data_IF_886384945145
#
_entry.id   IF_886384945145
#
_cell.length_a   1.000
_cell.length_b   1.000
_cell.length_c   1.000
_cell.angle_alpha   90.00
_cell.angle_beta   90.00
_cell.angle_gamma   90.00
#
_symmetry.space_group_name_H-M   'P 1'
#
loop_
_entity.id
_entity.type
_entity.pdbx_description
1 polymer ?
#
# COMPACT_ATOMS: atom_id res chain seq x y z
N UNK A 1 1.00 -16.89 -12.92
CA UNK A 1 0.69 -17.26 -11.58
C UNK A 1 -0.18 -16.01 -11.74
N UNK A 2 -1.90 -16.22 -11.56
CA UNK A 2 -2.71 -15.40 -10.67
C UNK A 2 -2.27 -14.61 -9.96
N UNK A 3 -2.19 -13.75 -10.05
CA UNK A 3 -2.53 -12.66 -8.31
C UNK A 3 -4.01 -13.12 -7.93
N UNK A 4 -3.78 -13.65 -6.11
CA UNK A 4 -4.33 -13.71 -5.49
C UNK A 4 -5.10 -12.72 -4.96
N UNK A 5 -6.37 -12.87 -4.86
CA UNK A 5 -7.42 -11.44 -4.33
C UNK A 5 -6.56 -11.39 -3.08
N UNK A 6 -6.11 -9.10 -2.94
CA UNK A 6 -5.65 -9.42 -1.81
C UNK A 6 -6.43 -8.64 -0.99
N UNK A 7 -6.43 -8.80 0.26
CA UNK A 7 -7.52 -7.45 1.26
C UNK A 7 -6.77 -6.34 1.67
N UNK A 8 -6.37 -5.66 0.90
CA UNK A 8 -5.99 -3.99 1.23
C UNK A 8 -6.85 -3.15 2.40
N UNK A 9 -7.93 -3.31 2.36
CA UNK A 9 -8.50 -2.85 3.88
C UNK A 9 -8.08 -3.28 4.88
N UNK A 10 -8.17 -4.64 5.47
CA UNK A 10 -7.45 -5.23 6.38
C UNK A 10 -6.16 -5.09 6.05
N UNK A 11 -5.63 -4.89 5.75
CA UNK A 11 -3.77 -4.73 5.88
C UNK A 11 -3.68 -2.90 6.30
N UNK A 12 -4.62 -2.18 5.50
CA UNK A 12 -4.31 -0.34 5.74
C UNK A 12 -5.12 -0.60 7.25
N UNK A 13 -5.79 -1.57 7.93
CA UNK A 13 -6.32 -1.52 9.41
C UNK A 13 -5.05 -1.86 10.59
N UNK A 14 -4.56 -3.24 10.14
CA UNK A 14 -3.12 -3.39 10.62
C UNK A 14 -2.38 -2.27 10.64
N UNK A 15 -1.84 -1.37 9.59
CA UNK A 15 -1.19 -0.41 9.86
C UNK A 15 -1.54 0.86 10.77
N UNK A 16 -2.41 0.82 10.62
CA UNK A 16 -3.41 2.06 10.95
C UNK A 16 -3.43 1.92 12.68
N UNK A 17 -3.23 1.02 12.92
CA UNK A 17 -3.69 0.09 14.82
C UNK A 17 -2.58 0.52 15.52
N UNK A 18 -1.07 0.97 15.26
CA UNK A 18 0.00 1.74 16.02
C UNK A 18 -0.33 3.45 16.15
N UNK A 19 -1.48 3.88 15.49
CA UNK A 19 -1.90 5.64 15.39
C UNK A 19 -1.87 5.43 17.13
N UNK A 20 -1.05 6.54 17.80
CA UNK A 20 -0.97 7.01 19.28
C UNK A 20 -0.25 6.24 20.18
N UNK A 21 0.09 4.96 19.46
CA UNK A 21 1.17 4.13 20.29
C UNK A 21 2.24 4.44 20.17
N UNK A 22 3.47 3.60 20.98
CA UNK A 22 4.70 4.82 21.06
C UNK A 22 5.24 4.39 19.94
N UNK A 23 6.25 5.30 19.34
CA UNK A 23 6.96 5.09 18.32
C UNK A 23 7.94 4.36 18.15
N UNK A 24 7.95 3.65 16.95
CA UNK A 24 8.81 2.26 16.75
C UNK A 24 7.90 1.12 17.31
N UNK A 25 6.73 1.12 17.77
CA UNK A 25 6.02 0.01 17.33
C UNK A 25 5.89 -0.70 16.12
N UNK A 26 6.05 -2.21 16.16
CA UNK A 26 6.19 -2.35 14.61
C UNK A 26 4.64 -2.73 14.25
N UNK A 27 4.46 -3.41 13.05
CA UNK A 27 3.40 -4.00 12.50
C UNK A 27 3.35 -5.13 11.74
N UNK A 28 3.18 -6.24 11.97
CA UNK A 28 3.65 -7.71 11.61
C UNK A 28 2.58 -7.68 10.51
N UNK A 29 2.89 -7.35 9.07
CA UNK A 29 2.37 -8.07 8.28
C UNK A 29 3.19 -10.05 7.54
N UNK A 30 2.09 -10.51 7.00
CA UNK A 30 2.53 -12.01 6.59
C UNK A 30 3.36 -11.87 5.18
N UNK A 31 4.60 -12.06 5.01
CA UNK A 31 5.20 -12.21 3.61
C UNK A 31 4.49 -12.15 2.55
N UNK A 32 2.97 -13.08 2.70
CA UNK A 32 1.97 -12.66 1.06
C UNK A 32 1.46 -11.22 1.05
N UNK A 33 1.15 -10.92 2.19
CA UNK A 33 0.73 -10.09 2.52
C UNK A 33 1.63 -8.45 1.80
N UNK A 34 2.64 -8.90 2.17
CA UNK A 34 3.73 -7.88 1.44
C UNK A 34 4.06 -8.21 -0.12
N UNK A 35 4.28 -8.76 -0.03
CA UNK A 35 4.46 -9.83 -2.02
C UNK A 35 3.20 -8.87 -2.60
N UNK A 36 2.16 -9.28 -2.42
CA UNK A 36 0.94 -9.20 -2.55
C UNK A 36 0.86 -7.29 -2.99
N UNK A 37 0.94 -6.50 -2.03
CA UNK A 37 1.46 -5.10 -2.13
C UNK A 37 2.11 -4.72 -3.17
N UNK A 38 3.37 -5.48 -3.28
CA UNK A 38 4.40 -5.38 -4.15
C UNK A 38 4.01 -5.72 -5.65
N UNK A 39 3.31 -6.73 -5.75
CA UNK A 39 3.21 -6.92 -7.10
C UNK A 39 1.94 -6.21 -7.66
N UNK A 40 0.84 -5.79 -6.94
CA UNK A 40 -0.42 -4.77 -7.50
C UNK A 40 0.37 -3.80 -7.75
N UNK A 41 0.90 -3.11 -6.66
CA UNK A 41 1.32 -1.99 -6.83
C UNK A 41 1.88 -1.80 -7.83
N UNK A 42 3.01 -2.61 -8.28
CA UNK A 42 3.66 -2.51 -9.72
C UNK A 42 2.82 -2.47 -10.83
N UNK A 43 1.69 -3.29 -11.08
CA UNK A 43 0.99 -3.51 -11.66
C UNK A 43 0.19 -1.84 -12.53
N UNK A 44 -0.40 -1.36 -11.36
CA UNK A 44 -1.03 0.02 -10.91
C UNK A 44 0.23 0.87 -11.64
N UNK A 45 1.48 1.05 -11.44
CA UNK A 45 2.37 1.72 -11.61
C UNK A 45 2.52 1.61 -12.87
N UNK A 46 2.76 0.26 -13.52
CA UNK A 46 2.86 0.06 -15.05
C UNK A 46 1.75 0.14 -15.61
N UNK A 47 0.72 0.41 -15.14
CA UNK A 47 -0.86 0.90 -16.05
C UNK A 47 -0.85 2.43 -16.33
N UNK A 48 -0.12 3.15 -15.53
CA UNK A 48 0.40 4.80 -15.37
C UNK A 48 1.40 4.98 -16.21
N UNK A 49 1.27 6.66 -17.22
CA UNK A 49 2.40 7.00 -17.83
C UNK A 49 3.38 7.59 -16.41
N UNK A 50 4.78 7.30 -17.08
CA UNK A 50 5.81 7.91 -16.20
C UNK A 50 6.14 8.97 -15.65
N UNK A 51 5.25 10.08 -16.47
CA UNK A 51 5.01 11.35 -16.39
C UNK A 51 3.32 11.20 -15.87
N UNK A 52 3.25 12.00 -14.63
CA UNK A 52 2.22 11.76 -14.00
C UNK A 52 1.40 13.27 -14.40
N UNK A 53 0.49 13.07 -15.14
CA UNK A 53 -0.35 15.04 -14.92
C UNK A 53 -1.26 14.37 -13.85
N UNK A 54 -1.46 15.62 -13.09
CA UNK A 54 -2.15 15.50 -11.75
C UNK A 54 -2.50 17.05 -11.74
N UNK A 55 -4.14 17.05 -11.38
CA UNK A 55 -4.85 18.07 -11.11
C UNK A 55 -4.77 19.12 -9.65
N UNK A 56 -5.01 19.95 -9.28
CA UNK A 56 -5.52 20.35 -8.08
C UNK A 56 -6.43 20.27 -7.41
N UNK A 57 -6.95 20.25 -6.41
CA UNK A 57 -5.67 20.50 -5.31
C UNK A 57 -5.36 19.19 -4.99
N UNK A 58 -3.83 18.75 -4.52
CA UNK A 58 -3.24 17.84 -4.25
C UNK A 58 -2.11 18.36 -2.93
N UNK A 59 -1.82 17.07 -2.04
CA UNK A 59 -0.89 17.88 -1.09
C UNK A 59 0.15 16.45 -1.26
N UNK A 60 1.44 17.50 -1.23
CA UNK A 60 2.53 16.91 -1.84
C UNK A 60 3.56 17.20 -0.15
N UNK A 61 3.58 15.73 -0.10
CA UNK A 61 4.25 15.44 1.44
C UNK A 61 6.08 14.54 0.87
#
# INVERSE_FOLDING_TARGET
MPLEPIDVDGIIEKLLSVRGARPGKQVNLAESEIRGLCLHAREVFLSQPILLEVEAPIKIC
#
